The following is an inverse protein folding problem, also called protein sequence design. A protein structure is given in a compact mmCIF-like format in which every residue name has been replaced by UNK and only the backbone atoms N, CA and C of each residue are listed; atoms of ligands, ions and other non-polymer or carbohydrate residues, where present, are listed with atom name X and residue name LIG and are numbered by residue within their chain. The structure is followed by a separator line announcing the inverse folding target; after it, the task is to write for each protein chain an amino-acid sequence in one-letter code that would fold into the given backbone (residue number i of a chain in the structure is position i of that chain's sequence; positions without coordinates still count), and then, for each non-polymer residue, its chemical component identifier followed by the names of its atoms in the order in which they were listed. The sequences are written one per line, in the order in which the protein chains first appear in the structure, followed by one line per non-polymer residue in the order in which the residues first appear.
data_IF_668624554406
#
_entry.id   IF_668624554406
#
_cell.length_a   1.000
_cell.length_b   1.000
_cell.length_c   1.000
_cell.angle_alpha   90.00
_cell.angle_beta   90.00
_cell.angle_gamma   90.00
#
_symmetry.space_group_name_H-M   'P 1'
#
loop_
_entity.id
_entity.type
_entity.pdbx_description
1 polymer ?
#
# COMPACT_ATOMS: atom_id res chain seq x y z
N UNK A 1 -0.84 -20.59 -16.85
CA UNK A 1 -1.52 -19.36 -16.66
C UNK A 1 -2.06 -18.52 -15.41
N UNK A 2 -1.88 -17.29 -15.17
CA UNK A 2 -1.73 -16.27 -14.44
C UNK A 2 -3.02 -15.50 -13.69
N UNK A 3 -4.19 -15.74 -14.52
CA UNK A 3 -5.48 -15.74 -14.04
C UNK A 3 -6.64 -16.95 -14.13
N UNK A 4 -7.52 -17.08 -12.84
CA UNK A 4 -8.17 -18.13 -12.94
C UNK A 4 -9.02 -17.47 -14.13
N UNK A 5 -10.62 -18.59 -14.18
CA UNK A 5 -11.66 -17.74 -14.98
C UNK A 5 -12.69 -17.39 -14.41
N UNK A 6 -12.35 -17.07 -13.19
CA UNK A 6 -13.08 -16.01 -12.48
C UNK A 6 -12.33 -14.56 -12.77
N UNK A 7 -12.09 -14.30 -13.46
CA UNK A 7 -10.81 -12.82 -13.79
C UNK A 7 -9.92 -12.80 -12.61
N UNK A 8 -9.79 -13.39 -11.68
CA UNK A 8 -9.12 -13.06 -10.83
C UNK A 8 -7.63 -13.80 -10.63
N UNK A 9 -6.68 -13.24 -9.76
CA UNK A 9 -5.38 -12.93 -10.51
C UNK A 9 -4.55 -14.16 -9.47
N UNK A 10 -4.17 -15.59 -9.95
CA UNK A 10 -3.85 -16.51 -9.74
C UNK A 10 -2.57 -16.30 -8.44
N UNK A 11 -2.66 -17.37 -6.96
CA UNK A 11 -0.96 -16.91 -5.66
C UNK A 11 -0.19 -17.44 -6.60
N UNK A 12 1.14 -16.84 -5.90
CA UNK A 12 2.15 -17.07 -6.28
C UNK A 12 2.62 -18.62 -6.42
N UNK A 13 2.27 -19.23 -5.10
CA UNK A 13 2.06 -20.80 -5.18
C UNK A 13 1.69 -21.52 -6.06
N UNK A 14 0.74 -21.11 -6.77
CA UNK A 14 0.03 -21.14 -7.89
C UNK A 14 0.71 -21.81 -9.34
N UNK A 15 1.28 -20.97 -9.87
CA UNK A 15 1.73 -19.94 -10.72
C UNK A 15 3.35 -20.32 -10.79
N UNK A 16 3.95 -20.68 -9.41
CA UNK A 16 5.69 -20.70 -9.91
C UNK A 16 6.34 -19.54 -9.56
N UNK A 17 5.59 -18.14 -8.93
CA UNK A 17 6.55 -17.06 -9.61
C UNK A 17 7.18 -16.77 -8.19
N UNK A 18 7.92 -16.00 -8.54
CA UNK A 18 8.94 -14.83 -7.54
C UNK A 18 7.71 -13.99 -6.88
N UNK A 19 8.90 -12.98 -5.95
CA UNK A 19 8.25 -12.31 -5.25
C UNK A 19 7.77 -10.91 -6.34
N UNK A 20 8.81 -10.80 -7.23
CA UNK A 20 9.32 -9.38 -7.96
C UNK A 20 8.11 -9.82 -9.19
N UNK A 21 8.47 -11.37 -9.80
CA UNK A 21 7.58 -11.53 -10.89
C UNK A 21 5.80 -11.49 -10.64
N UNK A 22 5.45 -11.62 -9.64
CA UNK A 22 4.08 -11.70 -9.29
C UNK A 22 3.20 -9.91 -9.02
N UNK A 23 4.41 -9.41 -8.58
CA UNK A 23 4.53 -7.56 -8.82
C UNK A 23 4.14 -7.20 -10.18
N UNK A 24 5.21 -7.96 -11.26
CA UNK A 24 4.87 -7.47 -12.64
C UNK A 24 4.10 -7.85 -13.30
N UNK A 25 3.28 -9.30 -13.16
CA UNK A 25 2.38 -9.54 -13.62
C UNK A 25 0.98 -9.08 -13.13
N UNK A 26 0.84 -8.71 -11.98
CA UNK A 26 0.31 -8.25 -11.14
C UNK A 26 -0.42 -6.65 -11.95
N UNK A 27 1.14 -6.01 -12.21
CA UNK A 27 0.64 -4.98 -12.85
C UNK A 27 0.78 -4.54 -14.24
N UNK A 28 0.92 -5.94 -15.43
CA UNK A 28 1.01 -6.25 -16.59
C UNK A 28 -1.30 -6.52 -16.59
N UNK A 29 -1.44 -6.89 -15.45
CA UNK A 29 -3.02 -7.40 -15.82
C UNK A 29 -3.72 -6.18 -15.22
N UNK A 30 -3.67 -5.45 -14.55
CA UNK A 30 -4.33 -4.52 -14.48
C UNK A 30 -3.79 -3.15 -15.23
N UNK A 31 -3.23 -2.77 -16.20
CA UNK A 31 -2.96 -2.30 -17.60
C UNK A 31 -3.81 -2.42 -18.52
N UNK A 32 -3.57 -4.07 -18.44
CA UNK A 32 -4.53 -5.12 -19.45
C UNK A 32 -5.70 -4.70 -19.37
N UNK A 33 -6.19 -4.94 -17.88
CA UNK A 33 -8.00 -4.69 -17.65
C UNK A 33 -8.20 -3.34 -17.99
N UNK A 34 -7.47 -2.27 -17.86
CA UNK A 34 -7.37 -0.65 -18.16
C UNK A 34 -7.80 -0.67 -19.31
N UNK A 35 -6.57 -1.47 -21.08
CA UNK A 35 -6.99 -1.07 -21.60
C UNK A 35 -8.32 -2.34 -22.57
N UNK A 36 -9.15 -2.78 -21.56
CA UNK A 36 -10.03 -3.76 -21.58
C UNK A 36 -9.51 -4.76 -22.30
N UNK A 37 -8.80 -5.62 -22.65
CA UNK A 37 -8.02 -6.52 -23.09
C UNK A 37 -8.85 -8.14 -22.43
N UNK A 38 -8.85 -7.77 -21.39
CA UNK A 38 -9.26 -8.60 -20.10
C UNK A 38 -10.40 -7.91 -19.09
N UNK A 39 -11.26 -9.09 -19.14
CA UNK A 39 -12.89 -8.83 -17.95
C UNK A 39 -12.17 -8.63 -16.76
N UNK A 40 -13.52 -7.75 -16.24
CA UNK A 40 -13.45 -7.09 -14.48
C UNK A 40 -14.23 -7.98 -14.25
N UNK A 41 -14.26 -9.41 -13.46
CA UNK A 41 -15.21 -10.37 -13.23
C UNK A 41 -15.87 -9.96 -11.82
N UNK A 42 -16.71 -9.47 -11.42
CA UNK A 42 -17.12 -8.93 -10.14
C UNK A 42 -18.62 -10.16 -9.80
N UNK A 43 -18.04 -11.51 -9.60
CA UNK A 43 -19.21 -12.51 -9.45
C UNK A 43 -19.52 -12.14 -7.85
N UNK A 44 -20.83 -11.59 -7.52
CA UNK A 44 -21.46 -11.62 -6.30
C UNK A 44 -21.38 -13.34 -5.77
N UNK A 45 -20.35 -13.94 -4.99
CA UNK A 45 -20.52 -15.01 -4.33
C UNK A 45 -21.67 -15.17 -3.64
N UNK A 46 -22.83 -15.71 -3.39
CA UNK A 46 -23.62 -15.72 -3.05
C UNK A 46 -23.14 -16.74 -1.74
N UNK A 47 -23.63 -15.56 -0.14
CA UNK A 47 -23.37 -16.33 0.93
C UNK A 47 -23.68 -17.38 1.50
N UNK A 48 -22.92 -18.20 1.24
CA UNK A 48 -22.97 -19.91 1.73
C UNK A 48 -22.83 -19.91 3.05
N UNK A 49 -24.07 -19.22 3.96
CA UNK A 49 -24.44 -20.22 5.12
C UNK A 49 -23.43 -19.43 6.34
N UNK A 50 -24.36 -18.51 7.30
CA UNK A 50 -24.39 -19.11 8.32
C UNK A 50 -23.36 -19.23 9.41
N UNK A 51 -22.32 -18.20 9.29
CA UNK A 51 -21.50 -18.04 11.15
C UNK A 51 -21.58 -16.97 11.47
N UNK A 52 -22.93 -16.35 11.57
CA UNK A 52 -23.67 -15.44 12.90
C UNK A 52 -23.83 -15.91 14.26
N UNK A 53 -23.51 -17.06 14.61
CA UNK A 53 -23.57 -17.43 15.80
C UNK A 53 -22.37 -17.04 16.45
N UNK A 54 -22.43 -16.40 17.63
CA UNK A 54 -21.87 -15.92 18.80
C UNK A 54 -20.20 -15.30 18.58
N UNK A 55 -20.63 -14.08 18.23
CA UNK A 55 -19.03 -13.12 18.15
C UNK A 55 -19.70 -12.14 19.77
N UNK A 56 -21.01 -12.60 20.36
CA UNK A 56 -21.03 -11.47 21.03
C UNK A 56 -20.80 -11.69 22.54
N UNK A 57 -19.95 -13.21 22.28
CA UNK A 57 -19.18 -13.29 23.59
C UNK A 57 -17.93 -12.96 23.77
N UNK A 58 -17.08 -12.51 22.95
CA UNK A 58 -15.68 -12.03 22.85
C UNK A 58 -15.52 -11.36 23.42
N UNK A 59 -16.39 -9.99 23.46
CA UNK A 59 -16.13 -8.44 23.80
C UNK A 59 -15.77 -8.46 25.47
N UNK A 60 -16.48 -9.42 26.11
CA UNK A 60 -16.69 -9.26 27.39
C UNK A 60 -15.37 -9.88 28.38
N UNK A 61 -14.48 -10.87 27.33
CA UNK A 61 -13.50 -10.69 28.01
C UNK A 61 -11.90 -9.87 27.51
N UNK A 62 -12.13 -8.43 27.12
CA UNK A 62 -11.17 -7.67 26.92
C UNK A 62 -11.41 -6.65 28.06
N UNK A 63 -10.11 -6.99 28.61
CA UNK A 63 -9.23 -6.41 29.72
C UNK A 63 -9.25 -5.11 29.56
N UNK A 64 -9.65 -3.87 29.99
CA UNK A 64 -9.21 -2.40 29.29
C UNK A 64 -7.75 -2.76 29.61
N UNK A 65 -7.18 -2.07 28.53
CA UNK A 65 -5.57 -2.01 28.39
C UNK A 65 -5.49 -0.60 29.48
N UNK A 66 -4.76 -0.83 30.28
CA UNK A 66 -4.65 0.09 31.53
C UNK A 66 -3.66 1.14 30.71
N UNK A 67 -3.90 2.36 31.13
CA UNK A 67 -2.61 3.58 30.44
C UNK A 67 -1.87 3.20 30.93
N UNK A 68 -0.44 3.23 29.92
CA UNK A 68 0.78 3.04 30.57
C UNK A 68 1.08 4.56 30.61
N UNK A 69 1.38 4.91 31.97
CA UNK A 69 1.98 6.56 32.12
C UNK A 69 3.24 6.55 31.44
N UNK A 70 3.09 7.19 30.38
CA UNK A 70 4.79 7.78 29.52
C UNK A 70 5.02 9.27 30.38
N UNK A 71 6.04 8.37 31.18
CA UNK A 71 6.87 9.37 31.42
C UNK A 71 8.06 10.14 30.59
N UNK A 72 7.67 11.14 30.98
CA UNK A 72 8.29 12.33 30.19
C UNK A 72 8.13 12.20 28.75
N UNK A 73 7.87 13.47 28.66
CA UNK A 73 7.57 14.42 27.36
C UNK A 73 9.24 14.66 26.08
N UNK A 74 9.38 13.47 25.64
CA UNK A 74 10.78 13.69 24.56
C UNK A 74 10.67 15.08 24.03
N UNK A 75 11.29 16.03 24.23
CA UNK A 75 11.41 17.75 23.28
C UNK A 75 11.30 16.93 22.05
N UNK A 76 10.49 17.80 21.37
CA UNK A 76 10.41 17.73 19.79
C UNK A 76 11.96 18.81 19.59
N UNK A 77 12.78 18.92 19.35
CA UNK A 77 13.16 19.31 18.97
C UNK A 77 12.85 20.03 17.63
N UNK A 78 12.32 21.21 17.25
CA UNK A 78 11.95 21.53 15.71
C UNK A 78 13.38 21.95 15.25
N UNK A 79 13.84 21.24 14.50
CA UNK A 79 14.69 22.27 13.46
C UNK A 79 14.23 23.50 12.94
N UNK A 80 14.01 24.44 13.21
CA UNK A 80 13.66 25.75 12.62
C UNK A 80 14.32 25.71 11.52
N UNK A 81 13.79 26.42 10.34
CA UNK A 81 14.21 26.82 9.28
C UNK A 81 15.12 28.29 9.14
N UNK A 82 16.18 27.77 8.99
CA UNK A 82 17.19 29.19 8.81
C UNK A 82 17.27 29.28 7.37
N UNK A 83 16.37 30.49 7.11
CA UNK A 83 17.20 31.50 6.18
C UNK A 83 18.39 31.95 6.31
N UNK A 84 19.37 30.94 5.14
CA UNK A 84 20.44 31.65 4.99
C UNK A 84 20.43 32.32 3.75
N UNK A 85 20.29 33.26 3.30
CA UNK A 85 20.81 34.00 1.85
C UNK A 85 22.15 34.01 2.13
N UNK A 86 22.65 33.79 0.58
CA UNK A 86 24.02 33.54 0.28
C UNK A 86 23.82 33.94 -0.88
N UNK A 87 23.54 35.50 -1.19
CA UNK A 87 23.74 36.55 -2.51
C UNK A 87 24.91 36.74 -3.11
N UNK A 88 24.98 36.70 -4.63
CA UNK A 88 26.44 37.25 -5.39
C UNK A 88 27.53 36.55 -5.42
N UNK A 89 27.39 36.03 -6.51
CA UNK A 89 28.14 36.84 -7.64
C UNK A 89 29.37 36.02 -8.14
N UNK A 90 29.50 36.02 -9.17
CA UNK A 90 30.80 35.70 -10.29
C UNK A 90 30.02 35.58 -11.84
N UNK A 91 30.31 36.50 -12.38
CA UNK A 91 31.02 37.13 -13.38
C UNK A 91 31.16 36.50 -15.10
N UNK A 92 30.38 36.72 -15.68
CA UNK A 92 30.37 37.13 -17.09
C UNK A 92 32.03 37.02 -17.38
N UNK A 93 32.19 35.90 -18.64
CA UNK A 93 32.82 36.01 -19.58
C UNK A 93 32.11 35.29 -20.70
N UNK A 94 31.82 34.97 -22.32
CA UNK A 94 32.64 36.09 -23.23
C UNK A 94 32.53 35.17 -24.23
N UNK A 95 32.21 35.32 -25.74
CA UNK A 95 32.37 34.92 -26.76
C UNK A 95 31.75 33.46 -27.46
N UNK A 96 31.11 33.31 -28.39
CA UNK A 96 30.84 33.83 -29.43
C UNK A 96 31.77 32.90 -30.80
N UNK A 97 30.74 32.32 -31.50
CA UNK A 97 30.86 31.72 -32.52
C UNK A 97 29.51 31.44 -33.35
#
# INVERSE_FOLDING_TARGET
RFTSDRAKIRARRVTGNSAQQQRDVAMAIKNAREMALLPYENRVTTQRGGRGGDRRQRDDDRRPREPKETDAPKQTATPSPQTEEVNQENTTEESAE
#
